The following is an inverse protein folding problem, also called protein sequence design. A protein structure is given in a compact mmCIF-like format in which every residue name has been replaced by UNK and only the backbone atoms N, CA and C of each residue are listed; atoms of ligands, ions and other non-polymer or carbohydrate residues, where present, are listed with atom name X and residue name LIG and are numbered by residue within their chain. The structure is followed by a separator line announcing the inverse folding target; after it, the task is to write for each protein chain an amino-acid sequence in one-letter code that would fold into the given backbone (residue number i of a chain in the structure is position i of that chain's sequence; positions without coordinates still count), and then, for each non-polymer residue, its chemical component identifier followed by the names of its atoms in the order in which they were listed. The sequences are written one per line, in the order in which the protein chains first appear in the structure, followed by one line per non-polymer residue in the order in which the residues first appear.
data_IF_689791615097
#
_entry.id   IF_689791615097
#
_cell.length_a   1.000
_cell.length_b   1.000
_cell.length_c   1.000
_cell.angle_alpha   90.00
_cell.angle_beta   90.00
_cell.angle_gamma   90.00
#
_symmetry.space_group_name_H-M   'P 1'
#
loop_
_entity.id
_entity.type
_entity.pdbx_description
1 polymer ?
#
# COMPACT_ATOMS: atom_id res chain seq x y z
N UNK A 1 -22.44 2.91 -16.82
CA UNK A 1 -21.30 3.85 -16.17
C UNK A 1 -22.75 4.63 -14.68
N UNK A 2 -22.36 3.78 -13.46
CA UNK A 2 -23.50 4.59 -12.21
C UNK A 2 -22.92 5.80 -12.40
N UNK A 3 -23.39 6.84 -12.16
CA UNK A 3 -22.93 8.25 -12.00
C UNK A 3 -22.95 8.22 -10.67
N UNK A 4 -21.58 9.05 -10.04
CA UNK A 4 -21.15 8.78 -8.67
C UNK A 4 -21.95 9.50 -7.75
N UNK A 5 -22.53 10.44 -8.10
CA UNK A 5 -22.98 11.05 -7.29
C UNK A 5 -24.49 10.10 -6.30
N UNK A 6 -24.82 8.78 -7.68
CA UNK A 6 -25.63 7.81 -6.58
C UNK A 6 -25.09 7.34 -5.91
N UNK A 7 -23.48 6.98 -6.01
CA UNK A 7 -23.11 6.16 -5.41
C UNK A 7 -22.58 6.45 -3.58
N UNK A 8 -22.53 8.00 -4.15
CA UNK A 8 -22.43 8.79 -2.71
C UNK A 8 -23.45 8.58 -1.59
N UNK A 9 -24.54 8.70 -2.47
CA UNK A 9 -26.12 8.71 -1.47
C UNK A 9 -26.27 7.01 -1.32
N UNK A 10 -25.94 6.15 -1.92
CA UNK A 10 -26.73 4.66 -1.52
C UNK A 10 -26.24 4.65 0.33
N UNK A 11 -27.17 3.66 1.03
CA UNK A 11 -27.42 3.43 2.53
C UNK A 11 -25.71 2.42 2.81
N UNK A 12 -25.57 2.37 4.01
CA UNK A 12 -24.48 1.86 4.36
C UNK A 12 -24.65 0.30 3.91
N UNK A 13 -25.42 -0.55 3.78
CA UNK A 13 -25.88 -1.78 3.66
C UNK A 13 -25.53 -2.06 2.34
N UNK A 14 -26.11 -0.85 1.50
CA UNK A 14 -26.05 -1.42 -0.29
C UNK A 14 -24.15 -0.99 -0.52
N UNK A 15 -23.50 0.14 -0.17
CA UNK A 15 -22.24 0.23 -0.16
C UNK A 15 -21.07 -0.91 0.26
N UNK A 16 -21.99 -1.86 1.03
CA UNK A 16 -21.27 -2.72 1.05
C UNK A 16 -21.65 -4.23 1.06
N UNK A 17 -22.36 -3.99 0.43
CA UNK A 17 -23.18 -5.53 -0.89
C UNK A 17 -22.38 -4.77 -2.15
N UNK A 18 -22.20 -3.76 -2.91
CA UNK A 18 -21.58 -3.11 -3.73
C UNK A 18 -19.78 -3.23 -3.89
N UNK A 19 -19.70 -3.13 -2.77
CA UNK A 19 -17.47 -3.21 -2.35
C UNK A 19 -17.70 -4.41 -2.38
N UNK A 20 -18.34 -5.49 -1.61
CA UNK A 20 -18.43 -6.90 -1.91
C UNK A 20 -18.27 -7.53 -3.19
N UNK A 21 -19.36 -6.94 -3.53
CA UNK A 21 -19.72 -7.32 -5.50
C UNK A 21 -18.43 -7.19 -6.30
N UNK A 22 -17.97 -5.88 -5.70
CA UNK A 22 -16.50 -5.70 -6.87
C UNK A 22 -15.55 -6.29 -6.35
N UNK A 23 -15.38 -6.64 -5.24
CA UNK A 23 -14.01 -7.74 -4.71
C UNK A 23 -14.10 -8.70 -5.14
N UNK A 24 -15.29 -9.67 -5.23
CA UNK A 24 -15.62 -10.80 -5.91
C UNK A 24 -15.45 -10.80 -7.46
N UNK A 25 -15.48 -9.80 -8.05
CA UNK A 25 -15.44 -9.48 -9.00
C UNK A 25 -13.72 -9.70 -9.49
N UNK A 26 -12.72 -8.76 -8.83
CA UNK A 26 -11.73 -8.44 -8.90
C UNK A 26 -10.72 -9.94 -8.63
N UNK A 27 -11.27 -10.56 -7.68
CA UNK A 27 -10.41 -11.93 -7.13
C UNK A 27 -10.79 -13.07 -8.13
N UNK A 28 -12.12 -12.77 -9.10
CA UNK A 28 -12.43 -14.15 -10.05
C UNK A 28 -11.36 -13.77 -11.36
N UNK A 29 -11.33 -12.53 -11.39
CA UNK A 29 -10.83 -11.99 -13.23
C UNK A 29 -8.98 -11.98 -13.19
N UNK A 30 -8.09 -11.84 -11.43
CA UNK A 30 -6.93 -11.73 -11.40
C UNK A 30 -6.65 -12.74 -10.80
N UNK A 31 -5.57 -13.55 -11.50
CA UNK A 31 -4.98 -14.56 -10.60
C UNK A 31 -3.99 -14.36 -9.14
N UNK A 32 -3.37 -13.00 -9.24
CA UNK A 32 -2.20 -12.72 -8.49
C UNK A 32 -2.94 -11.54 -7.97
N UNK A 33 -3.34 -11.06 -7.20
CA UNK A 33 -3.52 -9.59 -5.99
C UNK A 33 -3.08 -9.73 -4.89
N UNK A 34 -3.04 -8.16 -4.66
CA UNK A 34 -2.54 -7.68 -3.35
C UNK A 34 -3.19 -7.10 -2.56
N UNK A 35 -2.87 -7.00 -1.49
CA UNK A 35 -3.83 -5.70 -0.51
C UNK A 35 -2.73 -4.79 -0.05
N UNK A 36 -2.99 -3.55 -0.32
CA UNK A 36 -1.74 -2.72 0.63
C UNK A 36 -2.95 -2.54 1.86
N UNK A 37 -2.07 -2.17 3.10
CA UNK A 37 -2.78 -2.43 4.38
C UNK A 37 -2.06 -1.68 5.20
N UNK A 38 -2.11 -0.28 5.41
CA UNK A 38 -1.36 0.77 6.18
C UNK A 38 -1.79 0.42 7.80
N UNK A 39 -2.51 -0.11 8.53
CA UNK A 39 -2.99 -0.17 9.66
C UNK A 39 -4.10 1.17 9.80
N UNK A 40 -4.57 2.06 9.10
CA UNK A 40 -5.08 3.19 8.68
C UNK A 40 -6.80 2.28 8.92
N UNK A 41 -7.88 3.72 9.22
CA UNK A 41 -9.00 3.04 8.92
C UNK A 41 -9.75 2.66 8.00
N UNK A 42 -9.39 2.88 6.83
CA UNK A 42 -9.73 3.11 5.46
C UNK A 42 -9.53 1.96 5.23
N UNK A 43 -8.04 1.66 4.77
CA UNK A 43 -7.16 0.30 4.47
C UNK A 43 -7.95 -1.08 5.84
N UNK A 44 -7.86 -0.61 6.48
CA UNK A 44 -8.46 -1.78 7.74
C UNK A 44 -9.44 -2.20 7.54
N UNK A 45 -10.82 -1.78 6.98
CA UNK A 45 -12.19 -1.94 6.46
C UNK A 45 -12.00 -2.14 5.05
N UNK A 46 -11.03 -2.08 3.94
CA UNK A 46 -11.25 -2.62 3.18
C UNK A 46 -11.11 -4.00 3.25
N UNK A 47 -9.66 -4.35 3.90
CA UNK A 47 -8.72 -5.47 4.45
C UNK A 47 -10.33 -6.38 5.09
N UNK A 48 -11.06 -5.78 6.25
CA UNK A 48 -11.81 -6.77 6.99
C UNK A 48 -13.04 -6.86 5.60
N UNK A 49 -13.30 -6.15 5.01
CA UNK A 49 -14.22 -6.39 3.52
C UNK A 49 -13.85 -7.81 2.54
N UNK A 50 -12.53 -7.85 2.42
CA UNK A 50 -11.36 -8.71 1.39
C UNK A 50 -11.90 -10.48 1.97
N UNK A 51 -11.69 -9.88 3.85
CA UNK A 51 -11.74 -11.33 4.51
C UNK A 51 -12.83 -11.76 4.26
N UNK A 52 -13.91 -11.07 4.53
CA UNK A 52 -15.72 -11.88 4.88
C UNK A 52 -15.88 -12.18 3.27
N UNK A 53 -15.23 -11.48 2.46
CA UNK A 53 -15.71 -12.07 0.73
C UNK A 53 -14.76 -13.46 0.73
N UNK A 54 -13.54 -13.85 1.40
CA UNK A 54 -12.81 -14.77 1.14
C UNK A 54 -13.51 -15.66 1.88
N UNK A 55 -13.41 -15.80 3.21
CA UNK A 55 -14.27 -16.55 4.28
C UNK A 55 -15.91 -17.09 3.63
N UNK A 56 -17.07 -15.82 3.03
CA UNK A 56 -17.62 -16.40 2.68
C UNK A 56 -18.04 -17.49 1.24
N UNK A 57 -17.00 -17.12 0.61
CA UNK A 57 -16.62 -17.61 -1.27
C UNK A 57 -15.95 -18.93 -1.30
N UNK A 58 -15.17 -19.20 0.47
CA UNK A 58 -13.81 -19.41 0.12
C UNK A 58 -12.79 -19.15 -0.84
N UNK A 59 -12.62 -18.20 -1.18
CA UNK A 59 -11.75 -17.60 -1.82
C UNK A 59 -10.44 -17.50 -0.74
N UNK A 60 -9.24 -17.67 -2.08
CA UNK A 60 -7.81 -17.86 -1.25
C UNK A 60 -7.71 -16.71 -0.49
N UNK A 61 -7.20 -15.97 0.91
CA UNK A 61 -7.08 -14.54 0.40
C UNK A 61 -5.79 -14.55 0.21
N UNK A 62 -5.89 -12.80 -0.82
CA UNK A 62 -4.57 -12.57 -1.17
C UNK A 62 -3.03 -12.12 0.20
N UNK A 63 -2.35 -11.83 -0.55
CA UNK A 63 -1.20 -11.68 0.36
C UNK A 63 -1.30 -10.36 0.59
N UNK A 64 -1.01 -9.63 1.71
CA UNK A 64 -1.75 -8.30 2.82
C UNK A 64 -0.17 -7.87 2.98
N UNK A 65 0.14 -7.01 2.28
CA UNK A 65 1.51 -5.96 2.25
C UNK A 65 1.50 -4.37 3.08
N UNK A 66 2.16 -4.23 4.11
CA UNK A 66 2.25 -3.02 4.72
C UNK A 66 3.86 -2.67 4.26
N UNK A 67 3.60 -1.08 3.28
CA UNK A 67 4.76 -0.66 2.96
C UNK A 67 5.41 0.39 4.07
N UNK A 68 6.83 -0.25 4.43
CA UNK A 68 7.54 1.04 5.87
C UNK A 68 8.47 1.65 5.52
N UNK A 69 7.88 3.17 4.74
CA UNK A 69 8.42 4.28 4.81
C UNK A 69 9.78 4.68 5.65
N UNK A 70 10.00 3.95 6.36
CA UNK A 70 10.90 4.02 7.72
C UNK A 70 10.40 4.95 9.07
N UNK A 71 9.41 5.45 9.29
CA UNK A 71 9.40 6.86 10.37
C UNK A 71 7.79 5.65 10.97
N UNK A 72 8.07 5.09 10.67
CA UNK A 72 6.53 4.43 11.38
C UNK A 72 6.15 4.43 12.99
N UNK A 73 4.94 4.70 13.10
CA UNK A 73 5.24 4.99 14.41
C UNK A 73 4.47 3.87 15.53
N UNK A 74 5.28 3.41 16.48
CA UNK A 74 5.04 1.75 17.03
C UNK A 74 3.78 1.33 17.18
N UNK A 75 2.52 2.39 18.08
CA UNK A 75 1.34 1.89 17.71
C UNK A 75 0.81 1.43 16.37
N UNK A 76 1.20 1.31 15.18
CA UNK A 76 0.54 1.03 14.40
C UNK A 76 1.37 -0.38 13.65
N UNK A 77 2.72 -0.50 14.20
CA UNK A 77 3.36 -1.85 14.12
C UNK A 77 2.64 -2.65 15.26
N UNK A 78 2.04 -2.41 16.36
CA UNK A 78 1.71 -3.68 16.98
C UNK A 78 0.33 -3.49 16.59
N UNK A 79 -0.19 -2.47 16.07
CA UNK A 79 -1.84 -3.01 15.80
C UNK A 79 -1.65 -4.00 14.58
N UNK A 80 -0.63 -3.83 13.45
CA UNK A 80 -0.75 -4.42 12.07
C UNK A 80 -0.62 -5.91 12.62
N UNK A 81 0.10 -6.30 13.90
CA UNK A 81 0.60 -7.32 14.44
C UNK A 81 -0.08 -8.08 15.00
N UNK A 82 -1.05 -7.21 16.01
CA UNK A 82 -1.86 -7.87 16.95
C UNK A 82 -3.10 -8.22 15.63
N UNK A 83 -3.62 -7.42 14.76
CA UNK A 83 -4.74 -7.90 14.08
C UNK A 83 -4.12 -9.08 12.94
N UNK A 84 -2.86 -9.34 12.74
CA UNK A 84 -2.13 -10.17 11.78
C UNK A 84 -2.22 -11.41 12.24
N UNK A 85 -2.37 -11.29 13.78
CA UNK A 85 -2.11 -12.62 14.94
C UNK A 85 -3.64 -12.78 14.91
N UNK A 86 -4.60 -11.88 14.84
CA UNK A 86 -6.06 -12.11 15.53
C UNK A 86 -6.56 -13.07 14.11
N UNK A 87 -6.20 -12.28 13.07
CA UNK A 87 -6.71 -13.30 11.63
C UNK A 87 -6.13 -13.90 11.17
N UNK A 88 -4.94 -14.57 11.64
CA UNK A 88 -4.26 -15.53 10.54
C UNK A 88 -3.98 -14.93 9.39
N UNK A 89 -3.24 -13.56 9.48
CA UNK A 89 -2.39 -13.13 8.34
C UNK A 89 -1.17 -13.36 8.06
N UNK A 90 -0.69 -13.17 7.08
CA UNK A 90 0.58 -13.52 7.06
C UNK A 90 0.79 -11.80 6.22
N UNK A 91 1.44 -10.83 6.97
CA UNK A 91 1.80 -9.65 6.52
C UNK A 91 2.99 -9.53 6.24
N UNK A 92 2.97 -9.19 4.87
CA UNK A 92 4.90 -8.83 4.08
C UNK A 92 5.05 -7.59 4.22
N UNK A 93 6.03 -7.19 5.04
CA UNK A 93 6.59 -5.80 5.18
C UNK A 93 7.65 -5.16 3.90
N UNK A 94 6.94 -4.29 3.08
CA UNK A 94 8.15 -3.61 1.52
C UNK A 94 8.52 -2.15 1.90
N UNK A 95 9.75 -2.31 1.66
CA UNK A 95 10.11 -1.06 1.97
C UNK A 95 11.56 -0.82 1.14
N UNK A 96 11.88 0.62 0.79
CA UNK A 96 13.18 0.68 0.29
C UNK A 96 14.56 0.86 0.79
N UNK A 97 15.07 -0.32 0.87
CA UNK A 97 16.39 -0.60 2.01
C UNK A 97 17.41 0.20 1.24
N UNK A 98 17.13 0.68 -0.10
CA UNK A 98 18.67 1.27 -0.18
C UNK A 98 18.71 2.54 -0.31
N UNK A 99 17.78 3.20 0.30
CA UNK A 99 17.55 4.96 0.93
C UNK A 99 17.62 4.39 2.35
N UNK A 100 16.79 3.57 2.87
CA UNK A 100 17.04 3.09 4.48
C UNK A 100 18.67 3.05 5.40
N UNK A 101 19.30 2.35 3.94
CA UNK A 101 20.38 2.14 4.47
C UNK A 101 21.58 3.55 4.67
N UNK A 102 20.99 4.60 4.36
CA UNK A 102 21.43 6.00 4.26
C UNK A 102 21.08 7.02 5.75
N UNK A 103 20.17 6.43 5.96
CA UNK A 103 19.55 7.15 6.91
C UNK A 103 19.09 6.37 8.73
N UNK A 104 18.99 6.94 9.59
CA UNK A 104 18.31 6.57 10.87
C UNK A 104 17.22 7.17 11.26
N UNK A 105 17.03 8.51 10.90
CA UNK A 105 15.92 9.29 11.60
C UNK A 105 15.52 10.28 10.22
N UNK A 106 14.29 11.01 10.47
CA UNK A 106 13.82 12.16 9.20
C UNK A 106 14.47 13.16 9.95
N UNK A 107 15.10 13.75 8.27
CA UNK A 107 16.15 15.27 9.12
C UNK A 107 17.60 14.82 8.36
N UNK A 108 17.63 12.98 8.03
CA UNK A 108 19.07 12.61 7.68
C UNK A 108 19.28 13.08 6.38
N UNK A 109 20.51 13.53 5.46
CA UNK A 109 20.95 13.59 3.72
C UNK A 109 21.30 12.72 3.43
N UNK A 110 20.30 12.47 2.28
CA UNK A 110 20.66 11.01 1.30
C UNK A 110 21.21 11.64 0.01
N UNK A 111 22.28 10.89 -0.36
CA UNK A 111 23.43 11.00 -1.28
C UNK A 111 23.05 10.25 -1.72
N UNK A 112 22.62 11.04 -3.73
CA UNK A 112 22.30 10.51 -4.70
C UNK A 112 23.12 9.48 -5.45
N UNK A 113 24.00 9.97 -5.18
CA UNK A 113 25.40 8.53 -5.95
C UNK A 113 25.57 7.75 -5.16
N UNK A 114 24.99 7.26 -3.95
CA UNK A 114 24.86 6.01 -2.82
C UNK A 114 23.81 5.75 -3.35
N UNK A 115 23.03 6.17 -4.03
CA UNK A 115 21.29 5.19 -4.61
C UNK A 115 21.40 4.42 -5.61
N UNK A 116 21.35 3.12 -5.49
CA UNK A 116 21.10 2.19 -6.84
C UNK A 116 20.72 3.11 -7.95
N UNK A 117 21.18 2.43 -9.16
CA UNK A 117 20.54 2.53 -10.70
C UNK A 117 19.05 2.81 -10.51
N UNK A 118 18.29 2.22 -9.98
CA UNK A 118 16.47 2.49 -10.02
C UNK A 118 16.45 3.60 -9.41
N UNK A 119 16.55 3.94 -7.77
CA UNK A 119 16.40 5.07 -7.38
C UNK A 119 16.88 6.19 -7.77
N UNK A 120 17.55 6.19 -8.42
CA UNK A 120 18.57 7.48 -9.42
C UNK A 120 17.49 7.56 -10.25
N UNK A 121 17.21 6.11 -11.44
CA UNK A 121 16.56 6.49 -12.34
C UNK A 121 14.59 7.51 -12.29
N UNK A 122 14.64 7.02 -11.06
CA UNK A 122 13.06 7.22 -10.24
C UNK A 122 13.05 8.69 -9.92
N UNK A 123 14.07 8.75 -9.21
CA UNK A 123 14.70 10.74 -8.98
C UNK A 123 14.36 11.67 -10.08
N UNK A 124 15.37 11.38 -11.31
CA UNK A 124 14.98 11.57 -12.64
C UNK A 124 13.51 11.77 -13.05
N UNK A 125 12.71 10.55 -13.02
CA UNK A 125 11.34 10.44 -13.72
C UNK A 125 10.46 11.56 -13.28
N UNK A 126 10.91 11.99 -11.62
CA UNK A 126 9.90 13.10 -11.03
C UNK A 126 10.48 14.59 -11.21
N UNK A 127 11.46 14.51 -11.71
CA UNK A 127 12.53 15.99 -12.24
C UNK A 127 13.73 16.34 -11.35
N UNK A 128 13.75 15.68 -10.06
CA UNK A 128 15.30 15.80 -9.64
C UNK A 128 16.21 16.10 -10.22
N UNK A 129 17.07 16.86 -9.85
CA UNK A 129 18.47 17.06 -10.36
C UNK A 129 19.33 17.42 -8.77
N UNK A 130 18.67 17.37 -8.19
CA UNK A 130 19.78 17.46 -6.88
C UNK A 130 20.86 16.51 -6.65
N UNK A 131 21.79 16.25 -5.73
CA UNK A 131 22.99 15.75 -5.77
C UNK A 131 22.70 15.30 -4.31
N UNK A 132 21.82 15.41 -3.59
CA UNK A 132 21.59 15.31 -2.17
C UNK A 132 20.28 16.03 -1.90
N UNK A 133 19.40 14.82 -0.64
CA UNK A 133 18.47 15.40 -0.68
C UNK A 133 18.22 14.84 1.13
N UNK A 134 17.22 15.88 2.19
CA UNK A 134 16.63 15.48 3.43
C UNK A 134 15.82 14.12 2.94
N UNK A 135 15.87 13.36 3.94
CA UNK A 135 14.55 12.22 4.34
C UNK A 135 13.53 12.84 5.29
N UNK A 136 12.83 13.11 4.38
CA UNK A 136 11.72 12.95 4.84
C UNK A 136 10.40 12.61 4.18
N UNK A 137 9.84 11.15 4.78
CA UNK A 137 9.08 10.69 4.08
C UNK A 137 7.82 11.22 3.53
N UNK A 138 7.04 12.20 4.25
CA UNK A 138 5.69 12.67 3.59
C UNK A 138 6.41 13.77 2.24
N UNK A 139 7.30 14.21 2.28
CA UNK A 139 8.18 15.27 1.09
C UNK A 139 7.70 14.10 -0.27
N UNK A 140 7.27 14.83 -1.57
CA UNK A 140 7.44 14.53 -2.96
C UNK A 140 8.37 13.71 -3.01
N UNK A 141 9.46 13.31 -3.13
CA UNK A 141 10.74 12.64 -3.01
C UNK A 141 11.07 11.62 -1.91
N UNK A 142 10.35 11.56 -0.70
CA UNK A 142 9.90 10.93 0.47
C UNK A 142 8.72 9.82 0.05
N UNK A 143 8.00 10.28 -0.29
CA UNK A 143 6.60 9.52 -1.01
C UNK A 143 6.83 8.34 -1.70
N UNK A 144 7.77 9.51 -2.89
CA UNK A 144 7.75 8.69 -4.14
C UNK A 144 9.02 7.25 -3.83
N UNK A 145 10.06 7.68 -3.28
CA UNK A 145 10.92 6.36 -2.91
C UNK A 145 10.05 5.78 -1.93
N UNK A 146 10.10 6.10 -1.08
CA UNK A 146 9.10 5.23 0.10
C UNK A 146 8.21 4.64 0.11
N UNK A 147 6.92 5.33 -0.90
CA UNK A 147 6.09 4.60 -1.41
C UNK A 147 5.88 3.67 -2.79
N UNK A 148 5.93 4.64 -3.52
CA UNK A 148 5.71 4.14 -4.78
C UNK A 148 6.55 3.00 -5.26
N UNK A 149 8.46 3.40 -5.17
CA UNK A 149 9.30 2.52 -5.56
C UNK A 149 8.98 0.61 -5.28
N UNK A 150 9.27 1.06 -3.42
CA UNK A 150 9.23 -0.18 -3.21
C UNK A 150 7.69 -1.34 -3.70
N UNK A 151 6.50 -0.16 -3.92
CA UNK A 151 5.15 -1.10 -4.09
C UNK A 151 5.25 -2.02 -5.73
N UNK A 152 6.11 -0.99 -6.64
CA UNK A 152 6.45 -1.41 -8.13
C UNK A 152 7.52 -2.29 -8.16
N UNK A 153 8.63 -1.82 -6.85
CA UNK A 153 9.25 -3.18 -7.05
C UNK A 153 8.82 -4.47 -6.82
N UNK A 154 7.64 -4.08 -5.99
CA UNK A 154 7.24 -5.71 -5.39
C UNK A 154 6.21 -6.35 -6.51
N UNK A 155 5.40 -5.39 -6.70
CA UNK A 155 4.57 -5.77 -8.17
C UNK A 155 5.43 -6.26 -9.12
N UNK A 156 6.53 -5.68 -9.27
CA UNK A 156 7.14 -6.07 -10.95
C UNK A 156 8.05 -7.53 -10.19
N UNK A 157 8.62 -7.45 -9.40
CA UNK A 157 9.06 -8.96 -8.97
C UNK A 157 8.33 -9.73 -9.04
N UNK A 158 6.80 -10.13 -8.01
CA UNK A 158 6.22 -10.88 -8.00
C UNK A 158 5.00 -11.37 -8.94
N UNK A 159 5.29 -10.22 -10.12
CA UNK A 159 4.05 -10.14 -11.20
C UNK A 159 2.79 -10.12 -10.34
N UNK A 160 1.88 -9.48 -9.74
CA UNK A 160 1.24 -9.28 -9.60
C UNK A 160 0.21 -8.57 -10.71
N UNK A 161 -0.92 -8.98 -10.87
CA UNK A 161 -1.81 -8.36 -11.80
C UNK A 161 -2.88 -7.59 -11.13
N UNK A 162 -2.44 -7.87 -9.77
CA UNK A 162 -3.83 -6.59 -9.22
C UNK A 162 -3.37 -6.05 -8.18
N UNK A 163 -3.83 -5.05 -7.80
CA UNK A 163 -3.58 -4.55 -5.79
C UNK A 163 -5.13 -3.32 -5.58
N UNK A 164 -5.39 -4.12 -4.53
CA UNK A 164 -6.73 -3.20 -3.83
C UNK A 164 -6.14 -2.19 -3.12
N UNK A 165 -6.19 -0.96 -3.23
CA UNK A 165 -5.75 0.22 -2.34
C UNK A 165 -7.69 1.18 -1.99
N UNK A 166 -7.08 1.42 -1.31
CA UNK A 166 -8.30 1.99 -0.01
C UNK A 166 -8.05 3.51 -0.36
N UNK A 167 -7.93 4.13 -1.63
CA UNK A 167 -8.40 5.53 -1.80
C UNK A 167 -9.97 5.58 -2.04
N UNK A 168 -10.19 6.68 -1.64
CA UNK A 168 -11.32 7.33 -1.72
C UNK A 168 -12.18 8.95 -2.66
N UNK A 169 -13.29 8.59 -3.24
CA UNK A 169 -13.14 10.07 -3.96
C UNK A 169 -13.88 11.07 -3.12
N UNK A 170 -13.55 11.26 -2.08
CA UNK A 170 -14.12 12.48 -1.14
C UNK A 170 -12.98 12.80 -0.37
N UNK A 171 -11.74 12.26 -0.52
CA UNK A 171 -10.61 12.56 0.01
C UNK A 171 -9.82 13.93 -1.15
#
# INVERSE_FOLDING_TARGET
MIEKEKLTQLELGEKIKLSKKIIEEALEKFKKSIITWTGGKDSTLMLWLIRNVCLEKGYKMPEVIFINEGDVFEEIVEFIDDVGKKWNLKVVEVKNEDVLRQVKKVGDVIKVSKLNQRNQAELKRIGFEGKEFVFEPESLIGCHLMKTVPLNEYVEKNKIDAVFVAIRWDE
#
